data_IF_335485419183
#
_entry.id   IF_335485419183
#
_cell.length_a   1.000
_cell.length_b   1.000
_cell.length_c   1.000
_cell.angle_alpha   90.00
_cell.angle_beta   90.00
_cell.angle_gamma   90.00
#
_symmetry.space_group_name_H-M   'P 1'
#
loop_
_entity.id
_entity.type
_entity.pdbx_description
1 polymer ?
#
# COMPACT_ATOMS: atom_id res chain seq x y z
N UNK A 1 0.08 -22.27 -17.56
CA UNK A 1 0.00 -20.35 -16.80
C UNK A 1 0.68 -19.97 -15.98
N UNK A 2 1.36 -19.49 -15.80
CA UNK A 2 2.31 -18.64 -15.32
C UNK A 2 1.64 -18.27 -13.60
N UNK A 3 1.62 -18.42 -12.26
CA UNK A 3 1.19 -17.31 -10.98
C UNK A 3 1.87 -16.08 -11.30
N UNK A 4 0.90 -15.11 -11.34
CA UNK A 4 1.32 -13.78 -11.57
C UNK A 4 2.19 -13.22 -10.02
N UNK A 5 3.24 -12.56 -10.09
CA UNK A 5 3.88 -12.26 -8.86
C UNK A 5 3.19 -11.14 -8.22
N UNK A 6 3.00 -11.20 -7.03
CA UNK A 6 2.22 -10.48 -5.97
C UNK A 6 3.05 -9.09 -5.85
N UNK A 7 2.18 -8.00 -5.85
CA UNK A 7 2.97 -6.67 -4.99
C UNK A 7 1.43 -5.92 -4.39
N UNK A 8 1.89 -5.84 -3.13
CA UNK A 8 1.42 -5.54 -2.01
C UNK A 8 1.25 -4.25 -1.94
N UNK A 9 0.22 -2.99 -2.48
CA UNK A 9 0.21 -1.46 -2.23
C UNK A 9 -0.87 -1.31 -1.37
N UNK A 10 -0.44 -0.15 -0.82
CA UNK A 10 -0.85 0.79 0.61
C UNK A 10 -0.38 2.37 0.69
N UNK A 11 -1.32 3.06 0.92
CA UNK A 11 -1.54 4.38 1.10
C UNK A 11 -1.41 5.07 2.61
N UNK A 12 -0.72 6.38 2.71
CA UNK A 12 -1.19 6.87 4.08
C UNK A 12 -1.56 8.58 3.53
N UNK A 13 -2.55 9.06 4.54
CA UNK A 13 -3.00 10.23 3.88
C UNK A 13 -3.43 11.12 5.45
N UNK A 14 -3.14 12.77 4.86
CA UNK A 14 -3.71 13.22 6.17
C UNK A 14 -5.31 13.28 6.75
N UNK A 15 -5.92 12.30 6.15
CA UNK A 15 -7.51 12.19 6.11
C UNK A 15 -8.25 11.41 4.75
N UNK A 16 -9.47 11.42 4.70
CA UNK A 16 -10.32 11.45 3.64
C UNK A 16 -11.23 12.00 2.89
N UNK A 17 -10.68 13.23 3.63
CA UNK A 17 -11.96 14.28 2.66
C UNK A 17 -11.36 14.85 0.92
N UNK A 18 -12.04 15.13 0.06
CA UNK A 18 -11.17 15.32 -1.08
C UNK A 18 -10.12 16.28 -0.95
N UNK A 19 -9.88 17.18 0.14
CA UNK A 19 -8.92 18.32 0.57
C UNK A 19 -7.64 17.58 1.08
N UNK A 20 -7.59 16.41 1.87
CA UNK A 20 -6.72 15.81 2.39
C UNK A 20 -5.59 15.38 0.85
N UNK A 21 -4.17 15.10 1.81
CA UNK A 21 -3.37 14.96 0.96
C UNK A 21 -2.76 13.10 1.12
N UNK A 22 -1.97 13.06 0.34
CA UNK A 22 -1.31 12.01 0.39
C UNK A 22 0.02 11.64 0.74
N UNK A 23 -0.01 11.19 1.71
CA UNK A 23 1.73 11.20 2.22
C UNK A 23 2.64 10.35 2.39
N UNK A 24 1.95 9.10 2.34
CA UNK A 24 3.34 7.72 2.13
C UNK A 24 2.18 6.52 0.82
N UNK A 25 3.10 5.82 -0.23
CA UNK A 25 2.55 5.08 -0.95
C UNK A 25 3.86 4.08 -0.64
N UNK A 26 3.39 3.00 -0.39
CA UNK A 26 4.00 1.70 -0.41
C UNK A 26 3.72 0.75 -1.38
N UNK A 27 4.90 -0.14 -1.85
CA UNK A 27 4.93 -1.21 -2.61
C UNK A 27 5.80 -2.42 -1.30
N UNK A 28 5.31 -3.52 -1.42
CA UNK A 28 6.09 -4.84 -1.36
C UNK A 28 6.16 -5.81 -2.17
N UNK A 29 7.09 -6.27 -2.55
CA UNK A 29 7.11 -7.64 -3.73
C UNK A 29 8.40 -8.50 -2.85
N UNK A 30 8.47 -9.55 -3.42
CA UNK A 30 9.33 -10.71 -2.75
C UNK A 30 11.09 -10.47 -2.74
N UNK A 31 11.03 -9.66 -3.22
CA UNK A 31 12.74 -9.12 -3.42
C UNK A 31 12.92 -7.80 -2.99
N UNK A 32 12.33 -7.42 -2.55
CA UNK A 32 12.01 -5.80 -1.75
C UNK A 32 11.18 -5.01 -1.60
N UNK A 33 11.06 -3.92 -0.61
CA UNK A 33 9.93 -2.96 -0.56
C UNK A 33 10.33 -1.48 -1.04
N UNK A 34 9.29 -1.06 -1.55
CA UNK A 34 9.55 0.35 -2.08
C UNK A 34 8.58 1.28 -1.47
N UNK A 35 9.22 2.28 -0.95
CA UNK A 35 8.18 3.57 -0.08
C UNK A 35 8.84 4.79 -0.86
N UNK A 36 7.35 5.95 -0.79
CA UNK A 36 7.60 7.48 -1.29
C UNK A 36 7.09 8.20 -0.04
N UNK A 37 7.67 8.71 0.35
CA UNK A 37 7.18 9.80 1.31
C UNK A 37 6.60 11.61 0.66
N UNK A 38 5.78 11.84 1.27
CA UNK A 38 5.42 13.21 0.42
C UNK A 38 5.51 14.15 2.54
N UNK A 39 6.72 15.06 2.32
CA UNK A 39 6.81 15.79 3.35
C UNK A 39 6.05 17.08 3.56
N UNK A 40 5.63 17.37 2.49
CA UNK A 40 4.97 18.87 1.92
C UNK A 40 5.58 19.84 2.55
N UNK A 41 6.98 19.97 2.17
CA UNK A 41 7.81 21.11 2.39
C UNK A 41 8.28 20.82 3.94
N UNK A 42 8.26 20.14 4.63
CA UNK A 42 8.83 19.98 5.97
C UNK A 42 10.02 19.17 6.32
N UNK A 43 10.57 19.66 6.89
CA UNK A 43 12.45 19.15 7.26
C UNK A 43 12.12 17.95 7.66
N UNK A 44 13.28 16.94 6.93
CA UNK A 44 13.10 15.27 7.25
C UNK A 44 14.43 15.31 7.46
N UNK A 45 14.29 14.20 8.19
CA UNK A 45 15.98 13.81 8.34
C UNK A 45 16.68 13.38 7.59
N UNK A 46 18.04 13.38 6.75
CA UNK A 46 18.60 12.69 5.66
C UNK A 46 18.89 11.60 5.81
N UNK A 47 18.88 10.98 7.59
CA UNK A 47 19.56 9.91 7.98
C UNK A 47 17.93 8.75 7.70
N UNK A 48 16.71 9.60 7.36
CA UNK A 48 15.57 8.78 7.58
C UNK A 48 15.33 7.14 6.95
N UNK A 49 16.09 7.10 6.15
CA UNK A 49 15.96 5.55 4.96
C UNK A 49 17.11 4.70 6.04
N UNK A 50 17.74 4.96 6.63
CA UNK A 50 18.94 4.09 7.62
C UNK A 50 18.00 3.64 8.81
N UNK A 51 17.61 5.13 9.52
CA UNK A 51 16.97 4.59 10.74
C UNK A 51 15.28 3.97 10.37
N UNK A 52 14.80 3.93 9.86
CA UNK A 52 13.53 2.90 9.32
C UNK A 52 14.25 1.51 8.80
N UNK A 53 15.44 1.26 8.54
CA UNK A 53 16.26 0.12 8.29
C UNK A 53 16.32 -0.61 9.07
N UNK A 54 16.74 -0.11 10.03
CA UNK A 54 17.49 -0.43 11.62
C UNK A 54 16.54 -1.35 12.23
N UNK A 55 14.91 -1.07 11.91
CA UNK A 55 13.71 -1.77 12.70
C UNK A 55 13.40 -2.78 12.03
N UNK A 56 14.59 -3.42 10.26
CA UNK A 56 13.37 -4.23 9.45
C UNK A 56 14.66 -4.98 9.58
N UNK A 57 14.21 -6.31 9.71
CA UNK A 57 14.91 -7.45 9.04
C UNK A 57 15.15 -7.92 7.41
N UNK A 58 14.17 -7.09 6.91
CA UNK A 58 14.35 -6.87 5.17
C UNK A 58 14.31 -5.40 4.66
N UNK A 59 15.54 -4.73 4.41
CA UNK A 59 15.74 -3.22 4.05
C UNK A 59 14.76 -3.21 2.78
N UNK A 60 14.25 -1.52 2.75
CA UNK A 60 13.22 -1.07 2.01
C UNK A 60 14.44 0.48 1.40
N UNK A 61 13.58 0.51 0.25
CA UNK A 61 14.05 1.53 -0.55
C UNK A 61 13.01 2.51 -0.49
N UNK A 62 13.52 3.91 0.35
CA UNK A 62 12.69 4.63 0.46
C UNK A 62 12.79 6.23 -0.37
N UNK A 63 12.01 6.97 -0.85
CA UNK A 63 12.80 8.25 -1.11
C UNK A 63 11.44 9.72 -0.08
N UNK A 64 12.24 10.75 -0.51
CA UNK A 64 11.22 11.68 0.16
C UNK A 64 10.64 12.84 -1.04
N UNK A 65 10.05 13.45 -1.09
CA UNK A 65 9.44 14.14 -2.03
C UNK A 65 8.44 15.34 -1.35
N UNK A 66 9.04 17.00 -1.68
CA UNK A 66 8.93 17.53 -1.01
C UNK A 66 7.78 18.25 -1.32
N UNK A 67 7.16 17.75 -2.17
CA UNK A 67 5.11 17.81 -1.94
C UNK A 67 4.54 16.52 -3.05
N UNK A 68 3.53 16.74 -3.24
CA UNK A 68 2.35 15.21 -3.43
C UNK A 68 2.49 15.09 -5.48
N UNK A 69 2.84 16.54 -5.85
CA UNK A 69 2.64 16.15 -6.74
C UNK A 69 4.43 15.63 -7.17
N UNK A 70 5.47 16.00 -6.79
CA UNK A 70 6.79 15.01 -6.95
C UNK A 70 6.68 13.67 -6.68
N UNK A 71 5.74 13.14 -5.39
CA UNK A 71 5.59 12.08 -5.40
C UNK A 71 4.64 11.00 -6.29
N UNK A 72 3.64 11.88 -7.14
CA UNK A 72 2.49 11.20 -7.77
C UNK A 72 3.70 10.84 -8.78
N UNK A 73 4.46 11.66 -9.47
CA UNK A 73 5.46 11.56 -10.54
C UNK A 73 6.34 10.34 -10.37
N UNK A 74 7.05 10.02 -9.29
CA UNK A 74 7.60 9.61 -8.51
C UNK A 74 7.19 7.96 -8.14
N UNK A 75 5.90 7.79 -8.26
CA UNK A 75 5.21 6.67 -7.84
C UNK A 75 4.84 6.10 -9.29
N UNK A 76 4.22 7.05 -10.02
CA UNK A 76 3.77 6.61 -11.91
C UNK A 76 5.47 6.28 -12.35
N UNK A 77 6.63 7.50 -12.45
CA UNK A 77 7.93 6.31 -12.70
C UNK A 77 8.11 5.27 -11.98
N UNK A 78 8.23 5.19 -11.12
CA UNK A 78 8.44 3.73 -10.64
C UNK A 78 7.36 2.87 -11.44
N UNK A 79 6.18 2.79 -11.02
CA UNK A 79 5.35 1.47 -11.98
C UNK A 79 5.27 1.47 -13.29
N UNK A 80 5.73 2.46 -14.36
CA UNK A 80 6.08 2.18 -15.66
C UNK A 80 7.49 1.33 -15.98
N UNK A 81 8.44 2.33 -14.91
CA UNK A 81 9.66 1.49 -15.25
C UNK A 81 9.84 -0.29 -14.62
N UNK A 82 9.74 -0.35 -13.41
CA UNK A 82 9.67 -1.74 -12.15
C UNK A 82 8.14 -2.37 -12.23
N UNK A 83 7.05 -2.12 -12.63
CA UNK A 83 5.89 -3.18 -12.39
C UNK A 83 5.03 -3.38 -13.51
N UNK A 84 5.02 -2.20 -14.20
CA UNK A 84 4.11 -2.54 -15.44
C UNK A 84 4.87 -3.53 -16.87
N UNK A 85 6.08 -3.65 -16.66
CA UNK A 85 6.88 -4.48 -17.79
C UNK A 85 7.02 -6.16 -17.34
N UNK A 86 6.41 -6.51 -15.96
CA UNK A 86 6.14 -7.75 -15.46
C UNK A 86 4.80 -8.19 -15.05
N UNK A 87 5.40 -9.71 -15.52
CA UNK A 87 3.90 -10.65 -14.91
C UNK A 87 3.74 -10.77 -13.97
N UNK A 88 3.04 -9.73 -13.03
CA UNK A 88 2.68 -9.31 -11.53
C UNK A 88 1.20 -8.98 -11.47
N UNK A 89 0.58 -9.23 -10.55
CA UNK A 89 -0.85 -8.59 -9.93
C UNK A 89 -0.46 -7.40 -8.54
N UNK A 90 -1.34 -6.47 -8.61
CA UNK A 90 -1.31 -5.64 -8.00
C UNK A 90 -2.46 -5.98 -6.74
N UNK A 91 -2.16 -6.18 -4.78
CA UNK A 91 -2.99 -6.36 -4.47
C UNK A 91 -2.99 -5.30 -3.28
N UNK A 92 -4.01 -5.13 -2.74
CA UNK A 92 -4.58 -4.39 -1.15
C UNK A 92 -5.15 -4.51 -0.73
N UNK A 93 -4.88 -4.51 0.82
CA UNK A 93 -6.19 -4.55 1.45
C UNK A 93 -7.26 -3.59 1.88
N UNK A 94 -8.83 -3.96 1.36
CA UNK A 94 -9.48 -3.33 1.79
C UNK A 94 -9.52 -1.62 1.11
N UNK A 95 -9.00 -1.91 -0.40
CA UNK A 95 -8.32 -0.87 -1.19
C UNK A 95 -9.42 -0.07 -1.92
N UNK A 96 -10.07 -0.68 -2.40
CA UNK A 96 -11.22 -0.54 -3.75
C UNK A 96 -12.72 0.65 -3.67
N UNK A 97 -12.87 -0.21 -2.65
CA UNK A 97 -14.46 0.40 -2.07
C UNK A 97 -14.62 1.89 -1.49
N UNK A 98 -15.28 2.75 -1.99
CA UNK A 98 -15.34 3.96 -1.21
C UNK A 98 -16.64 3.65 -0.05
N UNK A 99 -15.73 4.32 0.80
CA UNK A 99 -16.57 3.51 2.72
C UNK A 99 -17.61 1.95 2.25
N UNK A 100 -15.72 1.54 2.17
CA UNK A 100 -15.76 -0.13 2.65
C UNK A 100 -14.33 -0.12 1.62
N UNK A 101 -13.42 0.34 2.23
CA UNK A 101 -11.99 0.50 1.21
C UNK A 101 -11.51 2.13 0.85
N UNK A 102 -10.50 2.29 0.38
CA UNK A 102 -9.80 3.79 0.28
C UNK A 102 -8.46 3.91 -0.82
N UNK A 103 -7.90 3.03 -0.81
CA UNK A 103 -6.48 3.44 -1.34
C UNK A 103 -6.82 3.61 -2.68
N UNK A 104 -7.33 3.14 -3.75
CA UNK A 104 -7.79 3.37 -4.80
C UNK A 104 -8.36 4.25 -5.00
N UNK A 105 -9.56 4.76 -4.50
CA UNK A 105 -10.72 5.79 -4.71
C UNK A 105 -9.82 7.29 -4.25
N UNK A 106 -8.97 7.15 -3.65
CA UNK A 106 -8.45 8.19 -2.57
C UNK A 106 -7.22 8.90 -3.82
N UNK A 107 -6.26 8.03 -3.92
CA UNK A 107 -5.64 8.12 -5.30
C UNK A 107 -6.07 8.44 -6.63
N UNK A 108 -7.39 8.03 -6.92
CA UNK A 108 -7.96 8.57 -8.21
C UNK A 108 -8.46 10.02 -7.69
N UNK A 109 -8.84 10.30 -6.76
CA UNK A 109 -9.13 11.53 -6.30
C UNK A 109 -7.88 12.56 -6.68
N UNK A 110 -7.23 12.47 -5.68
CA UNK A 110 -5.53 13.15 -5.79
C UNK A 110 -5.09 13.47 -7.36
N UNK A 111 -5.14 12.35 -8.12
CA UNK A 111 -4.78 11.94 -9.58
C UNK A 111 -5.21 12.60 -10.31
N UNK A 112 -6.86 13.14 -10.01
CA UNK A 112 -8.02 14.26 -10.94
C UNK A 112 -7.23 15.58 -10.49
N UNK A 113 -7.38 15.73 -9.25
CA UNK A 113 -6.96 16.83 -8.64
C UNK A 113 -5.33 17.85 -8.78
N UNK A 114 -5.02 16.83 -9.45
CA UNK A 114 -3.48 17.46 -9.75
C UNK A 114 -3.07 17.27 -11.68
N UNK A 115 -4.23 16.56 -12.34
CA UNK A 115 -4.48 16.31 -13.83
C UNK A 115 -3.31 15.32 -13.83
N UNK A 116 -3.28 14.19 -12.99
CA UNK A 116 -2.28 13.31 -13.42
C UNK A 116 -2.76 11.78 -13.87
N UNK A 117 -1.85 11.02 -14.77
CA UNK A 117 -2.64 9.59 -15.19
C UNK A 117 -2.75 8.49 -14.16
N UNK A 118 -3.54 7.97 -14.71
CA UNK A 118 -3.96 6.34 -13.80
C UNK A 118 -2.60 5.70 -13.75
N UNK A 119 -1.70 5.20 -13.19
CA UNK A 119 -0.54 4.36 -12.68
C UNK A 119 -0.70 3.11 -13.25
N UNK A 120 -1.29 2.16 -13.05
CA UNK A 120 -1.92 1.03 -12.72
C UNK A 120 -3.19 0.58 -13.69
N UNK A 121 -2.73 1.32 -14.89
CA UNK A 121 -3.98 1.17 -15.90
C UNK A 121 -3.86 -0.71 -16.37
N UNK A 122 -2.78 -1.49 -16.63
CA UNK A 122 -2.61 -2.70 -17.23
C UNK A 122 -2.68 -4.30 -15.99
N UNK A 123 -2.68 -3.53 -15.27
CA UNK A 123 -2.11 -4.35 -13.85
C UNK A 123 -3.44 -5.01 -13.55
N UNK A 124 -3.64 -5.97 -13.11
CA UNK A 124 -4.52 -7.14 -12.54
C UNK A 124 -4.86 -6.96 -11.24
N UNK A 125 -5.83 -6.78 -10.52
CA UNK A 125 -6.23 -6.33 -9.11
C UNK A 125 -6.57 -7.20 -7.91
N UNK A 126 -6.58 -7.73 -6.89
CA UNK A 126 -7.54 -8.21 -6.44
C UNK A 126 -7.33 -7.34 -4.73
N UNK A 127 -8.21 -7.20 -4.40
CA UNK A 127 -8.91 -6.54 -3.11
C UNK A 127 -8.63 -7.95 -1.99
N UNK A 128 -7.82 -8.25 -0.88
CA UNK A 128 -7.48 -9.03 0.13
C UNK A 128 -8.47 -9.18 1.03
N UNK A 129 -9.42 -8.01 0.94
CA UNK A 129 -10.02 -8.04 2.34
C UNK A 129 -11.27 -9.05 1.86
N UNK A 130 -11.39 -9.10 0.59
CA UNK A 130 -12.64 -9.52 -0.22
C UNK A 130 -12.69 -11.31 0.19
N UNK A 131 -11.40 -11.84 0.26
CA UNK A 131 -10.92 -12.83 0.37
C UNK A 131 -11.43 -13.74 1.54
N UNK A 132 -10.93 -12.74 2.78
CA UNK A 132 -10.49 -12.71 4.21
C UNK A 132 -12.17 -13.21 4.87
N UNK A 133 -12.26 -11.89 4.60
CA UNK A 133 -14.58 -12.10 4.65
C UNK A 133 -15.16 -13.13 4.28
N UNK A 134 -14.84 -14.10 3.68
CA UNK A 134 -15.62 -14.71 2.86
C UNK A 134 -15.12 -15.97 2.81
N UNK A 135 -13.58 -16.67 2.59
CA UNK A 135 -13.06 -17.80 2.54
C UNK A 135 -12.12 -18.04 3.80
N UNK A 136 -12.27 -17.23 5.08
CA UNK A 136 -11.33 -17.26 5.94
C UNK A 136 -12.16 -17.53 7.62
N UNK A 137 -12.65 -18.14 8.66
CA UNK A 137 -13.17 -17.77 9.56
C UNK A 137 -12.59 -16.67 10.97
N UNK A 138 -12.20 -15.70 10.64
CA UNK A 138 -11.71 -14.68 11.57
C UNK A 138 -12.49 -14.05 12.31
N UNK A 139 -11.89 -13.61 13.61
CA UNK A 139 -13.57 -13.16 14.62
C UNK A 139 -13.58 -11.11 14.24
N UNK A 140 -12.60 -10.95 13.05
CA UNK A 140 -12.83 -9.29 12.80
C UNK A 140 -12.33 -9.44 11.28
N UNK A 141 -11.89 -8.25 10.60
CA UNK A 141 -11.67 -8.11 9.29
C UNK A 141 -10.71 -7.05 8.83
N UNK A 142 -10.57 -5.99 9.97
CA UNK A 142 -9.14 -5.77 10.09
C UNK A 142 -7.89 -6.04 9.85
N UNK A 143 -6.86 -5.60 8.88
CA UNK A 143 -5.78 -5.83 8.82
C UNK A 143 -4.82 -6.78 9.39
N UNK A 144 -4.69 -5.77 10.57
CA UNK A 144 -4.03 -6.45 12.07
C UNK A 144 -4.71 -7.41 12.85
N UNK A 145 -5.68 -7.52 12.98
CA UNK A 145 -6.68 -8.32 13.48
C UNK A 145 -6.63 -10.06 12.40
N UNK A 146 -6.85 -9.82 11.33
CA UNK A 146 -6.70 -10.81 9.91
C UNK A 146 -4.82 -11.27 10.68
N UNK A 147 -4.25 -10.30 10.08
CA UNK A 147 -2.68 -10.65 10.22
C UNK A 147 -2.44 -11.51 11.45
N UNK A 148 -2.84 -11.24 12.49
CA UNK A 148 -2.82 -11.98 14.19
C UNK A 148 -3.58 -12.90 14.73
N UNK A 149 -4.18 -13.17 13.68
CA UNK A 149 -5.07 -14.17 14.29
C UNK A 149 -4.68 -15.97 13.40
N UNK A 150 -4.10 -15.17 12.29
CA UNK A 150 -3.50 -16.29 10.87
C UNK A 150 -2.07 -16.18 10.43
N UNK A 151 -1.90 -15.16 10.74
CA UNK A 151 0.01 -15.42 10.20
C UNK A 151 0.91 -15.31 11.80
N UNK A 152 0.38 -14.40 12.57
CA UNK A 152 1.61 -13.70 13.31
C UNK A 152 1.08 -13.88 15.13
N UNK A 153 0.54 -14.90 15.27
CA UNK A 153 0.30 -14.82 16.37
C UNK A 153 1.34 -14.83 17.66
N UNK A 154 1.36 -13.77 18.24
CA UNK A 154 2.30 -13.21 19.15
C UNK A 154 4.04 -12.76 18.38
N UNK A 155 3.94 -12.35 17.54
CA UNK A 155 5.18 -11.51 16.71
C UNK A 155 4.86 -10.05 16.52
N UNK A 156 6.01 -9.35 16.97
CA UNK A 156 5.83 -7.77 17.24
C UNK A 156 5.44 -7.44 15.38
N UNK A 157 4.96 -6.20 15.70
CA UNK A 157 5.31 -5.57 14.31
C UNK A 157 6.08 -4.90 14.61
N UNK A 158 6.56 -4.10 12.91
CA UNK A 158 7.01 -2.62 13.08
C UNK A 158 6.82 -1.67 12.97
N UNK A 159 5.32 -1.42 13.54
CA UNK A 159 4.42 -0.20 13.53
C UNK A 159 4.32 0.49 14.62
N UNK A 160 4.36 1.58 14.98
CA UNK A 160 4.65 2.03 16.38
C UNK A 160 3.07 2.48 16.46
N UNK A 161 2.05 2.38 15.91
CA UNK A 161 0.79 2.71 16.40
C UNK A 161 -0.12 1.23 17.13
N UNK A 162 -0.91 1.94 17.33
CA UNK A 162 -2.17 1.61 18.35
C UNK A 162 -3.31 1.41 16.75
N UNK A 163 -3.49 3.14 16.37
CA UNK A 163 -4.32 2.94 15.77
C UNK A 163 -4.07 3.68 14.89
N UNK A 164 -4.56 3.79 13.58
CA UNK A 164 -4.15 3.54 12.21
C UNK A 164 -4.09 5.51 11.81
N UNK A 165 -4.99 6.44 12.57
CA UNK A 165 -5.21 7.42 12.62
C UNK A 165 -4.13 8.48 13.72
N UNK A 166 -3.62 7.64 14.07
CA UNK A 166 -1.92 8.00 14.58
C UNK A 166 -1.30 8.63 14.12
N UNK A 167 -1.49 7.98 12.31
CA UNK A 167 -0.40 8.01 11.48
C UNK A 167 -0.57 9.65 10.61
N UNK A 168 -1.66 9.96 11.07
CA UNK A 168 -1.83 11.59 10.09
C UNK A 168 -1.26 12.61 11.58
N UNK A 169 -1.71 11.68 12.58
CA UNK A 169 -0.76 13.33 13.95
C UNK A 169 0.49 13.43 14.13
N UNK A 170 1.46 11.83 13.38
CA UNK A 170 2.78 11.87 13.47
C UNK A 170 3.26 12.40 11.81
N UNK A 171 2.26 12.51 11.09
CA UNK A 171 3.09 12.83 9.78
C UNK A 171 2.63 14.76 10.32
N UNK A 172 1.81 14.82 10.57
CA UNK A 172 1.57 16.70 11.20
C UNK A 172 2.70 17.15 11.98
N UNK A 173 3.05 16.19 12.83
CA UNK A 173 4.18 17.10 13.70
C UNK A 173 5.56 16.28 12.87
N UNK A 174 5.80 15.64 12.08
CA UNK A 174 7.08 15.43 11.29
C UNK A 174 7.54 13.96 11.66
N UNK A 175 7.14 13.63 12.47
CA UNK A 175 7.28 12.01 12.64
C UNK A 175 7.33 11.18 12.04
N UNK A 176 8.25 11.18 10.38
CA UNK A 176 7.70 10.88 9.13
C UNK A 176 8.27 9.31 9.68
N UNK A 177 9.04 8.98 10.48
CA UNK A 177 10.11 7.31 10.33
C UNK A 177 8.68 6.90 11.20
N UNK A 178 7.84 7.48 12.02
CA UNK A 178 6.81 6.50 12.16
C UNK A 178 5.48 6.21 11.32
N UNK A 179 5.28 7.05 10.36
CA UNK A 179 4.42 7.56 9.15
C UNK A 179 5.09 6.38 8.00
N UNK A 180 5.87 6.18 8.41
CA UNK A 180 6.81 5.09 6.83
C UNK A 180 6.87 3.82 7.76
N UNK A 181 7.17 3.71 8.99
CA UNK A 181 7.19 2.02 9.63
C UNK A 181 5.94 1.57 9.69
N UNK A 182 4.67 2.14 9.53
CA UNK A 182 3.23 1.82 9.72
C UNK A 182 2.76 1.88 8.26
N UNK A 183 3.24 2.03 7.31
CA UNK A 183 3.31 2.02 6.00
C UNK A 183 3.72 0.32 5.75
N UNK A 184 4.94 0.38 6.28
CA UNK A 184 5.65 -1.03 6.02
C UNK A 184 4.91 -1.61 6.36
N UNK A 185 4.83 -1.76 8.07
CA UNK A 185 4.16 -2.97 8.20
C UNK A 185 2.79 -3.14 7.49
N UNK A 186 2.01 -2.11 6.65
CA UNK A 186 0.20 -2.78 6.21
C UNK A 186 0.96 -3.28 4.95
N UNK A 187 2.18 -3.33 3.94
CA UNK A 187 2.43 -3.78 2.85
C UNK A 187 2.93 -4.98 3.27
N UNK A 188 3.46 -5.24 4.09
CA UNK A 188 3.91 -6.35 4.45
C UNK A 188 2.65 -7.37 5.07
N UNK A 189 1.83 -7.11 5.96
CA UNK A 189 0.57 -8.10 6.52
C UNK A 189 -0.24 -8.01 5.19
N UNK A 190 -0.44 -7.15 4.43
CA UNK A 190 -1.21 -7.70 3.25
C UNK A 190 -0.48 -8.31 2.53
N UNK A 191 0.83 -8.51 1.94
CA UNK A 191 1.14 -9.11 0.88
C UNK A 191 1.58 -10.58 1.94
N UNK A 192 1.52 -10.88 2.88
CA UNK A 192 2.18 -11.93 3.77
C UNK A 192 0.38 -12.85 3.94
N UNK A 193 -1.07 -12.13 3.96
CA UNK A 193 -2.49 -12.38 3.82
C UNK A 193 -2.44 -12.71 2.99
N UNK A 194 -1.88 -12.30 1.61
CA UNK A 194 -2.08 -13.12 0.60
C UNK A 194 -1.29 -14.12 -0.01
N UNK A 195 -0.16 -14.25 0.46
CA UNK A 195 0.82 -15.78 0.51
C UNK A 195 -0.40 -17.14 0.81
N UNK A 196 -0.85 -16.32 2.38
CA UNK A 196 -2.19 -17.46 2.94
C UNK A 196 -2.77 -17.81 2.15
N UNK A 197 -3.78 -17.34 1.50
CA UNK A 197 -4.79 -16.72 0.46
C UNK A 197 -4.59 -18.29 -0.37
N UNK A 198 -3.34 -17.72 -1.18
CA UNK A 198 -2.82 -18.33 -2.23
C UNK A 198 -2.44 -19.76 -2.39
N UNK A 199 -2.60 -20.09 -1.12
CA UNK A 199 -2.05 -21.38 -0.51
C UNK A 199 -3.06 -22.16 -0.51
N UNK A 200 -3.93 -21.62 0.17
CA UNK A 200 -5.39 -22.52 0.56
C UNK A 200 -6.98 -22.06 -0.15
N UNK A 201 -6.71 -21.53 -0.74
CA UNK A 201 -7.73 -20.57 -1.44
C UNK A 201 -7.77 -21.38 -2.93
N UNK A 202 -8.83 -21.50 -3.48
CA UNK A 202 -8.68 -22.37 -5.44
C UNK A 202 -8.28 -21.36 -5.88
N UNK A 203 -8.29 -20.93 -7.61
CA UNK A 203 -8.25 -19.83 -8.13
C UNK A 203 -9.43 -19.14 -8.46
N UNK A 204 -10.49 -20.13 -8.01
CA UNK A 204 -11.75 -19.66 -8.65
C UNK A 204 -12.23 -18.94 -7.21
N UNK A 205 -11.74 -18.04 -6.10
CA UNK A 205 -11.83 -17.85 -5.07
C UNK A 205 -11.09 -16.38 -5.47
N UNK A 206 -10.74 -16.26 -6.38
CA UNK A 206 -10.15 -14.60 -6.28
C UNK A 206 -10.61 -13.64 -7.66
N UNK A 207 -11.35 -13.02 -7.29
CA UNK A 207 -12.20 -11.67 -7.99
C UNK A 207 -10.76 -10.71 -8.85
N UNK A 208 -9.83 -11.30 -9.75
CA UNK A 208 -8.84 -10.51 -9.91
C UNK A 208 -10.04 -9.15 -11.03
N UNK A 209 -9.84 -8.18 -10.92
CA UNK A 209 -10.32 -6.86 -11.79
C UNK A 209 -9.09 -6.60 -12.43
N UNK A 210 -9.64 -5.31 -13.69
CA UNK A 210 -8.62 -4.84 -14.30
C UNK A 210 -8.98 -3.40 -13.99
N UNK A 211 -7.38 -2.85 -13.46
CA UNK A 211 -7.74 -1.30 -13.08
C UNK A 211 -7.13 -0.57 -14.54
N UNK A 212 -7.71 -0.55 -16.13
CA UNK A 212 -7.54 -0.30 -17.12
C UNK A 212 -8.23 1.18 -16.82
N UNK A 213 -8.18 2.13 -17.74
CA UNK A 213 -9.41 3.16 -17.64
C UNK A 213 -9.90 3.05 -18.89
N UNK A 214 -11.36 3.02 -19.02
CA UNK A 214 -12.66 3.04 -19.94
C UNK A 214 -11.93 4.57 -21.06
N UNK A 215 -11.13 5.30 -21.33
CA UNK A 215 -10.53 5.70 -22.59
C UNK A 215 -8.92 5.75 -22.67
N UNK A 216 -8.15 4.56 -22.16
CA UNK A 216 -6.94 4.06 -22.33
C UNK A 216 -6.59 3.64 -23.14
N UNK A 217 -7.76 2.74 -24.39
CA UNK A 217 -7.47 2.41 -25.87
C UNK A 217 -7.67 3.29 -26.73
N UNK A 218 -6.09 3.88 -27.43
CA UNK A 218 -5.95 4.43 -28.10
C UNK A 218 -4.32 4.27 -29.07
#
# INVERSE_FOLDING_TARGET
>A
MSTLATIAFDIETTGFSTTDQLTVVGFDAEIGSRVFLNTDGSACASDIEQRVNEHLTTPVTLSIHDDEDALLDAVKTFVDATIAQRDVKLVAYNGETWKGGFDLPFLRTRLSHHGREWPFAELPYIDVMEIFSSRFNTTENSLTGVYDELVASGHGTVDPFEESSEAVDAWQTGDFEAVVLHNIADIRRTRALMDVAERYCSKSDFSMKSLEPVMGGQ
#
